data_IF_106984807531
#
_entry.id   IF_106984807531
#
_cell.length_a   1.000
_cell.length_b   1.000
_cell.length_c   1.000
_cell.angle_alpha   90.00
_cell.angle_beta   90.00
_cell.angle_gamma   90.00
#
_symmetry.space_group_name_H-M   'P 1'
#
loop_
_entity.id
_entity.type
_entity.pdbx_description
1 polymer ?
#
# COMPACT_ATOMS: atom_id res chain seq x y z
N UNK A 1 -14.67 21.66 3.13
CA UNK A 1 -13.42 21.34 4.04
C UNK A 1 -12.62 19.82 3.78
N UNK A 2 -11.90 19.62 3.86
CA UNK A 2 -10.84 18.43 3.52
C UNK A 2 -10.77 17.30 4.09
N UNK A 3 -12.12 16.37 4.15
CA UNK A 3 -11.37 15.22 5.59
C UNK A 3 -11.60 13.62 4.81
N UNK A 4 -11.52 14.12 3.52
CA UNK A 4 -11.51 12.57 3.00
C UNK A 4 -9.75 12.47 2.35
N UNK A 5 -8.73 12.04 3.46
CA UNK A 5 -7.45 11.43 3.69
C UNK A 5 -7.39 10.65 4.56
N UNK A 6 -8.36 9.52 4.60
CA UNK A 6 -7.45 8.18 5.31
C UNK A 6 -8.47 7.91 6.62
N UNK A 7 -9.88 8.17 6.84
CA UNK A 7 -10.91 7.97 7.75
C UNK A 7 -11.27 6.45 7.98
N UNK A 8 -10.62 5.48 7.20
CA UNK A 8 -11.61 4.46 7.06
C UNK A 8 -10.20 2.88 6.03
N UNK A 9 -9.36 2.40 7.41
CA UNK A 9 -10.04 1.36 8.41
C UNK A 9 -10.31 0.30 7.02
N UNK A 10 -9.72 -0.20 5.99
CA UNK A 10 -9.78 -0.87 4.90
C UNK A 10 -9.51 -2.34 5.63
N UNK A 11 -10.39 -2.67 6.65
CA UNK A 11 -10.28 -3.81 7.48
C UNK A 11 -10.99 -4.96 6.43
N UNK A 12 -11.82 -4.71 5.17
CA UNK A 12 -12.42 -5.36 4.64
C UNK A 12 -11.63 -5.75 3.10
N UNK A 13 -11.09 -6.54 3.36
CA UNK A 13 -10.29 -7.35 2.41
C UNK A 13 -8.87 -7.22 1.93
N UNK A 14 -7.99 -6.84 3.13
CA UNK A 14 -6.48 -7.22 3.49
C UNK A 14 -6.32 -8.06 2.25
N UNK A 15 -6.81 -9.20 1.92
CA UNK A 15 -5.91 -10.38 1.01
C UNK A 15 -6.12 -9.62 -0.65
N UNK A 16 -6.90 -8.71 -0.77
CA UNK A 16 -7.32 -8.03 -2.40
C UNK A 16 -6.52 -6.97 -2.18
N UNK A 17 -6.23 -6.21 -1.46
CA UNK A 17 -5.27 -5.63 -1.38
C UNK A 17 -3.83 -5.72 -1.46
N UNK A 18 -3.72 -6.91 -0.99
CA UNK A 18 -2.04 -7.29 -0.98
C UNK A 18 -1.79 -7.87 -2.16
N UNK A 19 -2.84 -8.29 -2.86
CA UNK A 19 -2.43 -8.37 -4.46
C UNK A 19 -2.49 -7.43 -5.15
N UNK A 20 -3.35 -5.95 -5.28
CA UNK A 20 -3.13 -5.50 -6.22
C UNK A 20 -1.58 -4.32 -6.02
N UNK A 21 -0.73 -4.55 -4.27
CA UNK A 21 -0.20 -3.86 -4.10
C UNK A 21 0.99 -4.78 -4.97
N UNK A 22 1.03 -5.80 -4.82
CA UNK A 22 2.23 -6.45 -4.99
C UNK A 22 2.08 -6.66 -7.05
N UNK A 23 1.19 -6.55 -7.66
CA UNK A 23 0.84 -6.36 -8.93
C UNK A 23 1.57 -5.06 -9.11
N UNK A 24 1.44 -4.00 -8.29
CA UNK A 24 1.83 -2.44 -8.29
C UNK A 24 3.37 -2.49 -8.27
N UNK A 25 3.90 -3.16 -7.18
CA UNK A 25 5.18 -3.50 -6.78
C UNK A 25 5.98 -4.17 -8.21
N UNK A 26 5.51 -5.05 -8.45
CA UNK A 26 5.75 -6.03 -9.75
C UNK A 26 6.44 -4.58 -11.00
N UNK A 27 5.28 -3.22 -11.22
CA UNK A 27 5.26 -2.92 -12.22
C UNK A 27 6.15 -1.34 -12.06
N UNK A 28 6.15 -0.85 -10.82
CA UNK A 28 6.96 0.33 -10.73
C UNK A 28 8.66 -0.17 -9.88
N UNK A 29 8.12 -0.84 -9.00
CA UNK A 29 9.77 -1.16 -8.10
C UNK A 29 10.61 -2.01 -9.07
N UNK A 30 11.83 -1.43 -8.76
CA UNK A 30 12.93 -2.79 -9.82
C UNK A 30 13.23 -3.82 -9.00
N UNK A 31 13.13 -3.71 -7.47
CA UNK A 31 13.07 -4.65 -6.96
C UNK A 31 12.20 -4.94 -5.70
N UNK A 32 11.03 -6.27 -6.24
CA UNK A 32 9.95 -6.09 -5.43
C UNK A 32 9.95 -6.21 -3.64
N UNK A 33 11.74 -7.20 -3.62
CA UNK A 33 11.69 -7.23 -2.16
C UNK A 33 12.19 -6.28 -1.66
N UNK A 34 12.79 -5.40 -1.99
CA UNK A 34 13.55 -4.20 -1.62
C UNK A 34 12.52 -2.71 -1.81
N UNK A 35 11.20 -2.71 -1.52
CA UNK A 35 10.25 -1.42 -2.01
C UNK A 35 10.79 0.24 -2.00
N UNK A 36 10.91 0.65 -2.47
CA UNK A 36 11.60 1.77 -2.54
C UNK A 36 10.12 3.23 -2.52
N UNK A 37 8.99 2.46 -3.14
CA UNK A 37 7.93 3.45 -3.37
C UNK A 37 7.31 3.57 -2.55
N UNK A 38 6.14 1.80 -2.86
CA UNK A 38 4.93 1.62 -1.52
C UNK A 38 5.91 0.29 0.07
N UNK A 39 5.57 1.43 0.75
CA UNK A 39 6.04 0.75 1.71
C UNK A 39 5.13 0.13 3.06
N UNK A 40 5.76 -1.22 3.28
CA UNK A 40 4.75 -1.54 4.30
C UNK A 40 4.32 -0.81 5.78
N UNK A 41 3.46 -0.24 6.52
CA UNK A 41 3.36 -0.03 7.29
C UNK A 41 2.52 -0.97 8.28
N UNK A 42 3.19 -1.69 9.27
CA UNK A 42 2.58 -3.01 10.05
C UNK A 42 2.03 -2.58 10.87
N UNK A 43 0.49 -3.06 10.60
CA UNK A 43 -0.32 -2.21 11.66
C UNK A 43 -1.66 -1.87 11.20
N UNK A 44 -0.96 -0.69 10.14
CA UNK A 44 -2.02 0.41 9.70
C UNK A 44 -1.92 0.29 7.98
N UNK A 45 -1.26 -0.14 6.89
CA UNK A 45 -1.39 -0.39 5.52
C UNK A 45 -0.42 -0.51 4.89
N UNK A 46 -0.06 -0.21 3.77
CA UNK A 46 1.02 0.75 3.10
C UNK A 46 0.64 2.62 2.76
N UNK A 47 1.88 2.75 2.81
CA UNK A 47 2.34 4.21 2.84
C UNK A 47 3.34 4.50 0.99
N UNK A 48 3.15 5.29 0.38
CA UNK A 48 3.85 5.57 -0.85
C UNK A 48 4.48 6.91 -0.15
N UNK A 49 6.22 6.06 0.35
CA UNK A 49 7.55 6.59 0.44
C UNK A 49 7.94 7.51 -0.84
N UNK A 50 8.31 8.84 -0.98
CA UNK A 50 9.09 9.60 -1.83
C UNK A 50 10.22 9.63 -1.70
#
# INVERSE_FOLDING_TARGET
MLTIIWGYDYLGDVRTVDVHIRRLREKIETDPANPKYVMTKWGVGYYFGQ
#
